data_IF_691168407550
#
_entry.id   IF_691168407550
#
_cell.length_a   1.000
_cell.length_b   1.000
_cell.length_c   1.000
_cell.angle_alpha   90.00
_cell.angle_beta   90.00
_cell.angle_gamma   90.00
#
_symmetry.space_group_name_H-M   'P 1'
#
loop_
_entity.id
_entity.type
_entity.pdbx_description
1 polymer ?
#
# COMPACT_ATOMS: atom_id res chain seq x y z
N UNK A 1 6.51 26.38 9.59
CA UNK A 1 6.15 24.84 8.44
C UNK A 1 5.22 23.91 9.75
N UNK A 2 5.44 24.12 11.19
CA UNK A 2 4.38 22.62 11.55
C UNK A 2 3.02 23.68 11.49
N UNK A 3 3.20 24.70 12.00
CA UNK A 3 1.82 25.52 11.93
C UNK A 3 0.99 25.56 10.33
N UNK A 4 1.47 25.86 9.66
CA UNK A 4 1.23 26.11 8.10
C UNK A 4 0.47 24.91 7.55
N UNK A 5 1.08 23.86 7.79
CA UNK A 5 0.87 22.54 7.94
C UNK A 5 -0.58 21.81 8.61
N UNK A 6 -0.49 22.15 9.60
CA UNK A 6 -1.56 22.02 10.67
C UNK A 6 -2.81 22.31 10.43
N UNK A 7 -2.24 24.17 9.95
CA UNK A 7 -3.87 25.03 9.99
C UNK A 7 -4.13 25.23 9.00
N UNK A 8 -3.50 24.92 7.39
CA UNK A 8 -3.90 25.29 6.23
C UNK A 8 -3.24 24.17 4.96
N UNK A 9 -2.13 23.17 5.39
CA UNK A 9 -2.13 22.39 4.39
C UNK A 9 -3.43 21.25 4.62
N UNK A 10 -3.23 20.70 6.10
CA UNK A 10 -4.10 19.33 6.35
C UNK A 10 -5.43 19.53 6.03
N UNK A 11 -6.19 20.83 6.78
CA UNK A 11 -7.68 20.84 6.88
C UNK A 11 -7.96 20.92 4.94
N UNK A 12 -6.90 21.25 4.25
CA UNK A 12 -7.62 21.58 2.90
C UNK A 12 -6.93 20.19 1.83
N UNK A 13 -6.29 19.25 2.63
CA UNK A 13 -5.62 17.59 1.81
C UNK A 13 -6.12 17.16 1.00
N UNK A 14 -7.85 17.41 0.64
CA UNK A 14 -8.57 16.82 -0.57
C UNK A 14 -8.09 17.84 -1.88
N UNK A 15 -7.78 18.65 -1.68
CA UNK A 15 -7.12 19.50 -2.97
C UNK A 15 -6.02 19.07 -3.62
N UNK A 16 -5.43 18.44 -2.92
CA UNK A 16 -4.11 17.54 -3.11
C UNK A 16 -4.17 16.27 -3.96
N UNK A 17 -5.30 15.65 -3.54
CA UNK A 17 -5.93 14.22 -3.61
C UNK A 17 -5.24 13.90 -5.29
N UNK A 18 -5.39 14.86 -6.48
CA UNK A 18 -4.61 14.46 -7.56
C UNK A 18 -3.56 14.21 -7.56
N UNK A 19 -2.91 15.14 -7.11
CA UNK A 19 -1.24 14.85 -6.77
C UNK A 19 -0.25 14.16 -6.05
N UNK A 20 -1.42 13.56 -5.17
CA UNK A 20 -0.39 12.97 -4.42
C UNK A 20 -1.09 11.20 -5.06
N UNK A 21 -2.41 11.39 -5.80
CA UNK A 21 -2.25 9.87 -6.39
C UNK A 21 -1.40 9.81 -7.42
N UNK A 22 -0.98 11.04 -8.18
CA UNK A 22 0.10 11.07 -9.29
C UNK A 22 1.60 10.59 -8.97
N UNK A 23 1.53 11.13 -7.26
CA UNK A 23 3.26 10.82 -6.66
C UNK A 23 3.03 9.48 -6.20
N UNK A 24 2.44 8.70 -5.78
CA UNK A 24 1.90 7.51 -5.68
C UNK A 24 2.36 6.75 -6.67
N UNK A 25 1.82 7.20 -7.89
CA UNK A 25 1.24 6.37 -9.37
C UNK A 25 2.88 6.15 -9.92
N UNK A 26 3.74 7.37 -9.83
CA UNK A 26 5.07 7.64 -10.15
C UNK A 26 6.04 6.67 -9.11
N UNK A 27 5.88 6.55 -7.74
CA UNK A 27 6.08 5.65 -6.85
C UNK A 27 6.05 3.95 -6.96
N UNK A 28 5.06 3.75 -7.73
CA UNK A 28 4.03 2.62 -7.80
C UNK A 28 4.70 1.78 -9.22
N UNK A 29 5.29 2.90 -10.03
CA UNK A 29 5.20 2.46 -11.41
C UNK A 29 3.79 1.87 -11.98
N UNK A 30 2.41 1.99 -11.63
CA UNK A 30 1.66 1.69 -11.97
C UNK A 30 0.14 2.52 -11.62
N UNK A 31 -0.59 3.25 -12.78
CA UNK A 31 -1.87 3.50 -12.05
C UNK A 31 -2.34 3.38 -10.57
N UNK A 32 -2.59 4.63 -10.08
CA UNK A 32 -3.43 4.33 -8.21
C UNK A 32 -4.33 5.26 -8.28
N UNK A 33 -5.21 5.23 -8.05
CA UNK A 33 -6.44 6.37 -7.91
C UNK A 33 -6.96 6.17 -6.21
N UNK A 34 -7.28 7.44 -6.13
CA UNK A 34 -7.65 7.62 -4.43
C UNK A 34 -9.40 8.59 -4.17
N UNK A 35 -10.16 7.30 -4.10
CA UNK A 35 -11.24 8.28 -3.80
C UNK A 35 -11.30 9.71 -2.87
N UNK A 36 -10.87 9.08 -1.74
CA UNK A 36 -11.09 10.51 -0.35
C UNK A 36 -10.03 10.58 0.32
N UNK A 37 -9.53 11.40 0.18
CA UNK A 37 -8.27 11.85 1.30
C UNK A 37 -8.54 12.78 2.50
N UNK A 38 -7.96 12.49 3.64
CA UNK A 38 -8.45 12.88 4.95
C UNK A 38 -7.43 13.16 6.20
N UNK A 39 -7.23 13.93 6.65
CA UNK A 39 -5.88 14.35 7.76
C UNK A 39 -6.59 14.28 8.54
N UNK A 40 -5.76 13.49 9.79
CA UNK A 40 -6.18 13.86 11.18
C UNK A 40 -4.80 14.37 11.85
N UNK A 41 -5.07 14.39 13.01
CA UNK A 41 -3.45 14.51 13.80
C UNK A 41 -3.63 13.40 15.21
N UNK A 42 -2.95 12.77 15.87
CA UNK A 42 -2.53 11.64 16.65
C UNK A 42 -1.61 12.05 17.30
N UNK A 43 -2.01 13.24 18.77
CA UNK A 43 -1.82 14.21 19.12
C UNK A 43 -0.29 15.13 18.36
N UNK A 44 0.98 15.07 18.21
CA UNK A 44 1.89 15.46 17.32
C UNK A 44 1.85 14.72 16.34
N UNK A 45 1.30 13.94 16.08
CA UNK A 45 1.35 13.18 14.29
C UNK A 45 0.68 13.11 13.31
N UNK A 46 1.02 13.43 12.26
CA UNK A 46 -0.15 13.33 11.43
C UNK A 46 -0.38 12.31 10.92
N UNK A 47 -1.71 12.18 10.82
CA UNK A 47 -2.28 10.88 10.39
C UNK A 47 -3.07 10.95 8.79
N UNK A 48 -2.68 10.53 7.92
CA UNK A 48 -3.28 10.39 6.50
C UNK A 48 -4.26 9.43 6.32
N UNK A 49 -5.69 9.62 6.22
CA UNK A 49 -6.25 8.68 5.84
C UNK A 49 -6.71 8.56 4.29
N UNK A 50 -6.62 7.42 3.87
CA UNK A 50 -7.35 7.40 2.05
C UNK A 50 -7.89 6.40 2.11
N UNK A 51 -9.19 6.44 1.24
CA UNK A 51 -10.66 5.66 1.23
C UNK A 51 -10.68 5.40 -0.25
N UNK A 52 -10.84 4.50 -0.48
CA UNK A 52 -11.18 3.51 -1.83
C UNK A 52 -10.01 3.74 -2.85
N UNK A 53 -8.67 3.58 -2.20
CA UNK A 53 -7.69 3.07 -3.23
C UNK A 53 -7.61 1.98 -4.08
N UNK A 54 -7.62 2.30 -5.35
CA UNK A 54 -7.47 1.32 -6.45
C UNK A 54 -6.36 1.41 -7.00
N UNK A 55 -5.53 0.41 -6.92
CA UNK A 55 -4.18 0.11 -7.90
C UNK A 55 -4.88 -0.67 -9.32
N UNK A 56 -3.91 -0.28 -10.59
CA UNK A 56 -4.54 -0.94 -11.47
C UNK A 56 -3.05 -1.74 -12.09
N UNK A 57 -3.42 -2.95 -12.67
CA UNK A 57 -2.15 -3.65 -13.64
C UNK A 57 -2.06 -3.06 -14.88
N UNK A 58 -1.50 -3.40 -15.49
CA UNK A 58 -0.38 -3.32 -17.13
C UNK A 58 -1.74 -3.12 -17.90
N UNK A 59 -2.47 -4.05 -17.76
CA UNK A 59 -4.29 -4.42 -18.69
C UNK A 59 -5.06 -2.92 -18.09
N UNK A 60 -4.32 -1.48 -17.42
CA UNK A 60 -5.50 -1.00 -16.92
C UNK A 60 -7.18 -2.05 -16.11
N UNK A 61 -6.77 -2.58 -15.57
CA UNK A 61 -7.89 -3.44 -14.88
C UNK A 61 -7.25 -2.87 -13.33
N UNK A 62 -8.13 -3.42 -12.39
CA UNK A 62 -8.26 -3.08 -11.15
C UNK A 62 -7.58 -4.38 -10.48
N UNK A 63 -6.62 -3.98 -9.87
CA UNK A 63 -5.74 -5.41 -9.86
C UNK A 63 -5.59 -5.99 -7.66
N UNK A 64 -5.74 -3.89 -7.38
CA UNK A 64 -5.84 -4.08 -5.73
C UNK A 64 -6.94 -3.18 -5.70
N UNK A 65 -7.95 -3.55 -4.63
CA UNK A 65 -8.76 -2.65 -3.90
C UNK A 65 -8.18 -2.32 -2.34
N UNK A 66 -8.37 -1.25 -1.86
CA UNK A 66 -7.83 -0.63 -0.59
C UNK A 66 -9.43 0.01 -0.23
N UNK A 67 -10.37 -0.54 0.85
CA UNK A 67 -11.56 0.41 1.00
C UNK A 67 -10.70 1.60 2.04
N UNK A 68 -10.10 1.14 2.51
CA UNK A 68 -9.20 2.30 3.38
C UNK A 68 -7.93 1.68 4.05
N UNK A 69 -7.03 2.92 4.22
CA UNK A 69 -5.49 2.73 4.40
C UNK A 69 -5.21 3.58 5.77
N UNK A 70 -4.72 3.67 6.63
CA UNK A 70 -4.48 4.61 7.58
C UNK A 70 -2.99 4.61 7.81
N UNK A 71 -2.27 5.66 7.55
CA UNK A 71 -1.07 5.85 7.34
C UNK A 71 -0.26 6.84 8.17
N UNK A 72 0.55 7.16 9.50
CA UNK A 72 0.84 7.59 10.26
C UNK A 72 2.23 8.38 9.50
N UNK A 73 1.97 9.52 9.02
CA UNK A 73 3.24 10.08 8.61
C UNK A 73 4.30 10.38 9.54
N UNK A 74 5.72 10.07 8.76
CA UNK A 74 6.89 10.76 9.66
C UNK A 74 7.37 12.53 9.70
N UNK A 75 7.40 13.04 10.38
CA UNK A 75 7.98 14.44 10.40
C UNK A 75 9.20 14.58 9.47
N UNK A 76 10.29 13.41 9.32
CA UNK A 76 11.12 13.64 8.12
C UNK A 76 10.70 13.66 6.78
N UNK A 77 9.51 12.59 6.86
CA UNK A 77 8.77 12.38 5.27
C UNK A 77 8.46 13.80 5.23
N UNK A 78 7.73 14.94 5.68
CA UNK A 78 7.46 16.23 5.52
C UNK A 78 8.52 16.80 5.39
N UNK A 79 10.04 16.75 5.63
CA UNK A 79 11.04 17.91 5.34
C UNK A 79 12.04 17.34 4.41
N UNK A 80 11.79 15.97 4.23
CA UNK A 80 12.32 15.47 2.69
C UNK A 80 11.79 15.20 1.46
N UNK A 81 10.39 15.30 1.83
CA UNK A 81 9.65 15.37 0.48
C UNK A 81 9.90 13.65 0.14
N UNK A 82 10.05 12.83 0.97
CA UNK A 82 10.58 11.25 0.42
C UNK A 82 8.88 10.92 1.26
N UNK A 83 7.65 9.91 0.52
CA UNK A 83 6.90 9.01 0.87
C UNK A 83 7.67 8.54 2.58
N UNK A 84 8.20 8.65 3.45
CA UNK A 84 8.18 7.47 4.14
C UNK A 84 7.21 7.51 5.48
N UNK A 85 6.25 6.45 5.50
CA UNK A 85 5.67 6.23 7.06
C UNK A 85 6.17 5.39 8.01
N UNK A 86 5.60 5.72 9.04
CA UNK A 86 5.97 5.09 10.15
C UNK A 86 5.17 4.41 10.30
N UNK A 87 4.02 3.97 10.20
CA UNK A 87 2.95 2.81 9.81
C UNK A 87 1.94 3.12 8.66
N UNK A 88 2.01 2.10 8.13
CA UNK A 88 0.59 1.71 7.44
C UNK A 88 -0.19 0.56 7.61
N UNK A 89 -1.27 1.06 7.87
CA UNK A 89 -2.25 0.08 8.28
C UNK A 89 -3.39 0.00 7.02
N UNK A 90 -3.88 -1.31 6.59
CA UNK A 90 -4.44 -1.52 5.52
C UNK A 90 -5.87 -2.17 5.93
N UNK A 91 -7.11 -2.09 6.17
CA UNK A 91 -8.03 -2.50 6.88
C UNK A 91 -9.08 -3.18 5.27
N UNK A 92 -9.37 -4.31 5.22
CA UNK A 92 -10.17 -5.10 4.68
C UNK A 92 -9.57 -5.22 2.86
N UNK A 93 -8.45 -5.46 2.69
CA UNK A 93 -7.80 -5.51 1.44
C UNK A 93 -8.14 -6.45 1.19
N UNK A 94 -8.83 -6.65 -0.26
CA UNK A 94 -9.11 -7.72 -0.97
C UNK A 94 -7.65 -7.99 -1.94
N UNK A 95 -7.45 -9.20 -1.68
CA UNK A 95 -5.60 -9.73 -2.63
C UNK A 95 -6.58 -10.96 -3.47
N UNK A 96 -5.88 -10.33 -4.75
CA UNK A 96 -5.85 -11.44 -5.37
C UNK A 96 -4.23 -12.44 -5.49
N UNK A 97 -4.10 -13.24 -4.93
CA UNK A 97 -2.96 -14.03 -5.44
C UNK A 97 -2.86 -15.18 -6.37
N UNK A 98 -2.28 -15.20 -7.43
CA UNK A 98 -2.21 -16.23 -8.69
C UNK A 98 -0.88 -16.95 -8.39
N UNK A 99 -0.67 -18.18 -8.50
CA UNK A 99 0.02 -18.47 -9.49
C UNK A 99 0.55 -19.20 -10.66
N UNK A 100 1.15 -18.77 -11.86
CA UNK A 100 0.33 -19.31 -13.09
C UNK A 100 1.19 -20.63 -13.33
N UNK A 101 0.85 -21.52 -14.16
CA UNK A 101 1.52 -22.52 -14.80
C UNK A 101 3.58 -22.39 -15.04
N UNK A 102 3.69 -21.16 -14.91
CA UNK A 102 5.26 -21.02 -15.27
C UNK A 102 5.93 -21.06 -13.32
N UNK A 103 5.16 -20.77 -12.48
CA UNK A 103 5.53 -21.04 -11.17
C UNK A 103 5.80 -19.22 -10.70
N UNK A 104 5.06 -18.34 -11.38
CA UNK A 104 5.14 -16.74 -10.88
C UNK A 104 4.51 -16.67 -10.43
N UNK A 105 4.63 -15.92 -9.24
CA UNK A 105 3.46 -15.48 -7.97
C UNK A 105 3.09 -14.27 -8.11
N UNK A 106 1.89 -13.79 -8.45
CA UNK A 106 1.38 -12.36 -9.18
C UNK A 106 0.52 -11.85 -7.62
N UNK A 107 0.38 -10.96 -7.10
CA UNK A 107 -0.39 -10.10 -6.32
C UNK A 107 -0.53 -9.01 -6.64
N UNK A 108 -2.09 -9.10 -6.74
CA UNK A 108 -2.68 -7.44 -7.01
C UNK A 108 -2.51 -7.92 -8.45
N UNK A 109 -1.92 -8.70 -8.87
CA UNK A 109 -1.78 -8.44 -11.05
C UNK A 109 -0.22 -7.91 -11.25
N UNK A 110 0.63 -8.12 -10.24
CA UNK A 110 1.90 -7.70 -9.70
C UNK A 110 2.86 -8.71 -9.69
N UNK A 111 3.64 -9.34 -10.86
CA UNK A 111 4.32 -10.36 -10.77
C UNK A 111 5.51 -10.29 -9.74
N UNK A 112 5.48 -11.06 -8.49
CA UNK A 112 6.51 -11.08 -7.72
C UNK A 112 7.93 -12.03 -8.39
N UNK A 113 8.75 -11.35 -8.85
CA UNK A 113 9.94 -12.00 -9.90
C UNK A 113 11.31 -11.96 -8.10
N UNK A 114 11.81 -13.51 -8.08
CA UNK A 114 12.36 -13.70 -7.17
C UNK A 114 13.87 -13.28 -7.19
N UNK A 115 13.94 -12.16 -8.29
CA UNK A 115 15.16 -11.33 -8.36
C UNK A 115 15.34 -9.56 -8.30
N UNK A 116 15.98 -9.67 -7.11
CA UNK A 116 16.29 -8.56 -6.66
C UNK A 116 16.71 -7.39 -7.39
N UNK A 117 17.38 -7.78 -8.15
CA UNK A 117 18.13 -6.69 -9.31
C UNK A 117 17.28 -5.76 -9.93
N UNK A 118 16.32 -5.93 -10.22
CA UNK A 118 14.93 -5.43 -11.23
C UNK A 118 13.83 -4.69 -10.69
N UNK A 119 13.81 -4.56 -9.38
CA UNK A 119 12.75 -4.23 -8.95
C UNK A 119 12.29 -2.91 -7.65
N UNK A 120 12.61 -2.21 -8.53
CA UNK A 120 12.24 -0.78 -7.56
C UNK A 120 10.72 -0.68 -7.72
N UNK A 121 9.73 -1.93 -7.59
CA UNK A 121 7.96 -1.71 -7.64
C UNK A 121 7.78 -1.37 -6.14
N UNK A 122 6.57 -1.06 -6.40
CA UNK A 122 5.69 -1.71 -4.88
C UNK A 122 6.11 -2.33 -3.83
N UNK A 123 6.04 -3.47 -4.41
CA UNK A 123 6.92 -4.58 -3.34
C UNK A 123 7.46 -4.35 -2.11
N UNK A 124 9.24 -3.38 -2.90
CA UNK A 124 10.26 -3.38 -2.04
C UNK A 124 10.43 -1.84 -1.67
N UNK A 125 9.05 -0.81 -1.74
CA UNK A 125 8.42 0.16 -0.98
C UNK A 125 8.16 -0.40 0.18
N UNK A 126 6.97 -1.41 0.03
CA UNK A 126 6.31 -1.79 0.93
C UNK A 126 7.12 -2.58 1.86
N UNK A 127 7.95 -2.78 1.52
CA UNK A 127 8.89 -3.66 2.64
C UNK A 127 9.59 -3.11 3.09
N UNK A 128 10.07 -1.32 2.40
CA UNK A 128 10.54 -0.63 3.50
C UNK A 128 10.17 0.01 4.49
N UNK A 129 9.01 -0.15 4.47
CA UNK A 129 8.08 0.69 5.60
C UNK A 129 8.28 0.11 7.01
N UNK A 130 8.54 0.65 8.05
CA UNK A 130 8.85 0.19 8.96
C UNK A 130 8.02 -1.07 9.88
N UNK A 131 6.19 -0.62 9.65
CA UNK A 131 5.61 -1.53 10.16
C UNK A 131 4.48 -1.02 9.40
N UNK A 132 3.93 -2.81 8.97
CA UNK A 132 2.50 -2.73 7.99
C UNK A 132 1.64 -3.89 8.86
N UNK A 133 0.75 -3.47 9.12
CA UNK A 133 -0.31 -3.60 9.46
C UNK A 133 -1.57 -4.16 9.05
N UNK A 134 -1.70 -5.25 8.39
CA UNK A 134 -3.24 -5.65 7.31
C UNK A 134 -4.46 -6.20 8.78
N UNK A 135 -5.63 -5.89 8.20
CA UNK A 135 -6.39 -6.47 8.98
C UNK A 135 -7.49 -6.80 8.11
N UNK A 136 -8.54 -7.99 8.85
CA UNK A 136 -9.36 -8.54 8.37
C UNK A 136 -9.44 -8.34 6.61
N UNK A 137 -8.39 -9.07 6.08
CA UNK A 137 -7.92 -8.98 4.67
C UNK A 137 -8.84 -10.60 4.42
N UNK A 138 -9.30 -10.30 2.80
CA UNK A 138 -9.85 -11.33 2.20
C UNK A 138 -8.77 -11.89 1.06
N UNK A 139 -8.24 -12.83 1.41
CA UNK A 139 -7.06 -13.22 0.02
C UNK A 139 -7.48 -14.53 -0.69
N UNK A 140 -7.95 -14.16 -2.01
CA UNK A 140 -8.16 -15.32 -2.92
C UNK A 140 -6.63 -15.98 -3.58
N UNK A 141 -6.60 -17.14 -3.33
CA UNK A 141 -5.54 -17.85 -4.09
C UNK A 141 -6.00 -18.98 -5.07
N UNK A 142 -5.17 -18.49 -6.12
CA UNK A 142 -5.41 -20.08 -7.47
C UNK A 142 -4.07 -20.39 -8.16
N UNK A 143 -3.79 -21.34 -7.80
CA UNK A 143 -2.29 -22.42 -8.49
C UNK A 143 -3.03 -22.69 -9.35
N UNK A 144 -2.73 -22.54 -10.06
CA UNK A 144 -2.39 -22.54 -11.62
C UNK A 144 -1.79 -24.17 -11.96
N UNK A 145 -0.51 -23.75 -11.76
CA UNK A 145 0.72 -24.59 -11.66
C UNK A 145 0.89 -25.91 -11.08
N UNK A 146 -0.29 -26.29 -9.84
CA UNK A 146 -1.03 -26.98 -9.40
C UNK A 146 -2.35 -27.83 -9.84
N UNK A 147 -2.83 -27.09 -10.71
CA UNK A 147 -4.38 -27.32 -10.99
C UNK A 147 -5.43 -27.29 -9.47
N UNK A 148 -5.12 -26.68 -8.40
CA UNK A 148 -5.59 -26.48 -7.11
C UNK A 148 -6.72 -25.75 -7.24
N UNK A 149 -8.35 -26.03 -6.74
CA UNK A 149 -8.91 -25.46 -6.73
C UNK A 149 -8.71 -24.25 -5.89
N UNK A 150 -9.32 -22.67 -6.11
CA UNK A 150 -8.98 -22.07 -5.44
C UNK A 150 -9.49 -21.79 -4.29
N UNK A 151 -8.60 -21.02 -3.66
CA UNK A 151 -8.64 -21.23 -1.76
C UNK A 151 -8.81 -19.47 -1.31
N UNK A 152 -10.02 -19.30 -0.85
CA UNK A 152 -10.57 -18.12 -0.11
C UNK A 152 -10.25 -18.07 1.01
N UNK A 153 -9.14 -17.03 1.75
CA UNK A 153 -9.33 -17.08 2.76
C UNK A 153 -9.85 -15.49 3.68
N UNK A 154 -10.05 -15.95 4.73
CA UNK A 154 -11.24 -14.20 5.15
C UNK A 154 -10.91 -14.00 6.38
N UNK A 155 -10.58 -12.75 6.45
CA UNK A 155 -10.05 -12.16 8.23
C UNK A 155 -8.91 -12.51 8.22
N UNK A 156 -7.92 -12.56 7.50
CA UNK A 156 -6.78 -12.70 7.68
C UNK A 156 -5.99 -11.44 8.09
N UNK A 157 -5.55 -11.24 9.37
CA UNK A 157 -4.75 -10.25 9.83
C UNK A 157 -3.18 -10.99 9.99
N UNK A 158 -2.21 -9.40 9.49
CA UNK A 158 -1.14 -10.10 9.28
C UNK A 158 -0.49 -8.84 10.01
N UNK A 159 0.87 -9.16 10.65
CA UNK A 159 1.51 -7.55 11.08
C UNK A 159 3.04 -7.76 10.09
N UNK A 160 3.74 -7.21 9.84
CA UNK A 160 4.89 -7.11 9.62
C UNK A 160 5.85 -5.95 10.06
N UNK A 161 7.02 -6.44 10.86
CA UNK A 161 8.00 -5.13 11.64
C UNK A 161 9.14 -5.61 10.37
N UNK A 162 9.69 -4.32 10.37
CA UNK A 162 11.42 -4.07 9.35
C UNK A 162 11.76 -3.57 10.58
N UNK A 163 12.64 -4.10 11.26
CA UNK A 163 14.11 -3.48 12.07
C UNK A 163 14.98 -3.65 11.49
N UNK A 164 15.75 -2.43 10.29
CA UNK A 164 16.94 -2.59 9.71
C UNK A 164 16.71 -4.38 8.55
N UNK A 165 18.24 -5.01 8.55
CA UNK A 165 18.02 -5.90 7.60
C UNK A 165 17.25 -6.98 8.26
N UNK A 166 16.69 -7.21 9.41
CA UNK A 166 16.19 -8.48 10.33
C UNK A 166 14.44 -8.66 10.09
N UNK A 167 14.22 -8.91 8.83
CA UNK A 167 12.59 -8.97 9.36
C UNK A 167 11.82 -10.48 9.83
N UNK A 168 10.73 -9.55 11.05
CA UNK A 168 10.17 -10.86 12.00
C UNK A 168 8.99 -11.12 11.51
N UNK A 169 8.15 -12.71 10.82
CA UNK A 169 6.90 -12.65 10.50
C UNK A 169 6.12 -12.77 12.10
#
# INVERSE_FOLDING_TARGET
IVLSLRYWVLPNIEQYRGDIAQAVSQAAHQRVTIGKISANWDGIRPELVLENVTLFDAANQPALELPRVDNTLSWLSLLTLELRFHSLEFRRPVLNIKRDARGTIWVAGIALTQRPEEGGGVADWLLRQRKIVVRDAEISWLDELRGAPQLDLKRVDLQVENRGDRHRF
#
